data_IF_642008855029
#
_entry.id   IF_642008855029
#
_cell.length_a   1.000
_cell.length_b   1.000
_cell.length_c   1.000
_cell.angle_alpha   90.00
_cell.angle_beta   90.00
_cell.angle_gamma   90.00
#
_symmetry.space_group_name_H-M   'P 1'
#
loop_
_entity.id
_entity.type
_entity.pdbx_description
1 polymer ?
#
# COMPACT_ATOMS: atom_id res chain seq x y z
N UNK A 1 4.27 -13.87 10.28
CA UNK A 1 4.76 -15.24 10.87
C UNK A 1 4.20 -15.83 11.84
N UNK A 2 3.74 -14.92 12.79
CA UNK A 2 2.46 -15.80 14.04
C UNK A 2 1.64 -16.13 13.30
N UNK A 3 0.96 -15.37 12.58
CA UNK A 3 -0.56 -16.09 12.50
C UNK A 3 -0.65 -17.20 11.09
N UNK A 4 0.50 -16.90 10.64
CA UNK A 4 1.40 -17.50 9.19
C UNK A 4 2.48 -18.22 9.56
N UNK A 5 3.10 -19.06 9.95
CA UNK A 5 4.50 -19.41 10.19
C UNK A 5 5.03 -19.71 8.81
N UNK A 6 4.26 -20.67 7.70
CA UNK A 6 4.98 -20.72 6.17
C UNK A 6 5.07 -19.63 5.32
N UNK A 7 4.18 -18.06 5.73
CA UNK A 7 4.61 -17.34 4.58
C UNK A 7 6.14 -16.90 4.42
N UNK A 8 6.32 -16.72 2.86
CA UNK A 8 7.11 -15.74 2.73
C UNK A 8 7.32 -14.36 2.65
N UNK A 9 7.91 -13.74 2.90
CA UNK A 9 7.86 -11.91 3.18
C UNK A 9 8.70 -11.38 2.23
N UNK A 10 8.24 -10.71 1.00
CA UNK A 10 8.85 -10.36 0.16
C UNK A 10 9.36 -8.47 0.35
N UNK A 11 8.58 -7.40 0.22
CA UNK A 11 8.88 -6.69 0.27
C UNK A 11 7.62 -5.51 0.91
N UNK A 12 8.37 -4.53 1.36
CA UNK A 12 6.99 -3.46 2.29
C UNK A 12 7.83 -1.90 2.24
N UNK A 13 7.68 -1.35 1.01
CA UNK A 13 7.86 0.31 0.96
C UNK A 13 7.05 0.70 1.79
N UNK A 14 7.23 1.95 2.63
CA UNK A 14 6.63 3.02 3.03
C UNK A 14 5.79 3.85 1.74
N UNK A 15 4.57 3.99 1.34
CA UNK A 15 4.38 4.69 0.34
C UNK A 15 3.48 6.44 0.67
N UNK A 16 3.12 7.22 0.12
CA UNK A 16 2.65 8.47 -0.01
C UNK A 16 1.66 8.58 1.22
N UNK A 17 0.79 7.90 1.10
CA UNK A 17 -0.32 7.77 2.44
C UNK A 17 -0.54 6.48 3.66
N UNK A 18 0.99 5.79 3.33
CA UNK A 18 0.96 4.82 4.56
C UNK A 18 1.91 3.50 4.02
N UNK A 19 1.46 2.43 3.59
CA UNK A 19 2.88 1.80 3.49
C UNK A 19 1.74 0.39 2.51
N UNK A 20 2.60 -0.27 2.13
CA UNK A 20 2.37 -1.74 1.62
C UNK A 20 2.90 -2.87 2.28
N UNK A 21 2.70 -4.36 2.21
CA UNK A 21 3.30 -5.50 2.17
C UNK A 21 3.36 -6.91 1.67
N UNK A 22 4.40 -7.69 0.91
CA UNK A 22 4.01 -7.97 -0.56
C UNK A 22 4.08 -9.82 -0.02
N UNK A 23 3.68 -10.60 0.57
CA UNK A 23 3.30 -11.58 0.84
C UNK A 23 3.01 -12.83 0.12
N UNK A 24 4.11 -13.84 -0.18
CA UNK A 24 3.43 -14.99 -0.44
C UNK A 24 2.56 -16.39 0.35
N UNK A 25 1.77 -16.37 0.17
CA UNK A 25 0.48 -17.86 0.88
C UNK A 25 -0.31 -18.18 -0.08
N UNK A 26 -0.42 -19.54 0.50
CA UNK A 26 -0.94 -20.41 -0.56
C UNK A 26 -2.51 -20.43 -0.99
N UNK A 27 -3.04 -19.62 0.09
CA UNK A 27 -4.58 -19.06 -0.10
C UNK A 27 -4.66 -17.61 -0.12
N UNK A 28 -5.64 -16.89 -0.52
CA UNK A 28 -6.05 -15.55 -0.97
C UNK A 28 -6.53 -14.67 0.68
N UNK A 29 -6.11 -14.04 1.18
CA UNK A 29 -6.32 -13.40 2.45
C UNK A 29 -7.97 -12.66 1.96
N UNK A 30 -8.66 -13.19 3.26
CA UNK A 30 -9.72 -12.13 3.33
C UNK A 30 -10.18 -11.69 3.97
N UNK A 31 -11.27 -10.65 3.83
CA UNK A 31 -11.25 -9.53 4.89
C UNK A 31 -11.60 -9.94 6.21
N UNK A 32 -12.09 -11.19 6.49
CA UNK A 32 -12.08 -11.77 8.41
C UNK A 32 -10.14 -11.68 8.52
N UNK A 33 -9.25 -12.17 8.04
CA UNK A 33 -8.16 -12.64 8.34
C UNK A 33 -7.34 -11.24 8.11
N UNK A 34 -7.71 -10.26 7.48
CA UNK A 34 -6.89 -8.74 7.24
C UNK A 34 -7.19 -8.31 8.38
N UNK A 35 -8.53 -8.51 9.19
CA UNK A 35 -9.01 -8.19 10.64
C UNK A 35 -8.66 -8.82 11.42
N UNK A 36 -8.20 -10.24 11.53
CA UNK A 36 -7.29 -10.79 12.55
C UNK A 36 -5.72 -10.35 12.12
N UNK A 37 -5.40 -10.44 10.79
CA UNK A 37 -3.43 -9.80 10.81
C UNK A 37 -3.52 -8.03 11.55
N UNK A 38 -4.72 -7.52 11.24
CA UNK A 38 -4.71 -5.89 12.31
C UNK A 38 -4.72 -5.99 13.98
N UNK A 39 -5.67 -7.13 14.29
CA UNK A 39 -5.59 -7.01 15.68
C UNK A 39 -4.25 -7.58 16.72
N UNK A 40 -3.58 -8.58 15.55
CA UNK A 40 -2.54 -9.36 16.00
C UNK A 40 -1.41 -7.91 15.69
N UNK A 41 -1.58 -7.13 14.52
CA UNK A 41 -0.35 -5.83 15.16
C UNK A 41 -0.33 -5.28 16.07
N UNK A 42 -1.83 -4.90 16.51
CA UNK A 42 -2.19 -4.04 17.50
C UNK A 42 -1.91 -4.89 19.05
N UNK A 43 -1.44 -6.21 19.17
CA UNK A 43 -1.16 -6.54 20.33
C UNK A 43 0.27 -6.87 20.11
N UNK A 44 1.17 -6.68 19.08
CA UNK A 44 2.33 -6.67 19.16
C UNK A 44 3.22 -4.87 19.43
N UNK A 45 2.18 -4.38 19.05
CA UNK A 45 2.37 -2.83 19.41
C UNK A 45 2.49 -2.42 20.85
N UNK A 46 1.34 -3.46 21.74
CA UNK A 46 1.16 -3.20 22.99
C UNK A 46 2.38 -4.10 23.64
N UNK A 47 3.15 -4.70 22.91
CA UNK A 47 3.85 -5.63 24.01
C UNK A 47 5.13 -4.83 23.74
N UNK A 48 5.59 -3.58 23.45
CA UNK A 48 6.39 -2.68 23.41
C UNK A 48 7.92 -3.37 23.09
N UNK A 49 8.06 -4.13 22.17
CA UNK A 49 9.12 -5.01 21.72
C UNK A 49 10.41 -3.63 20.70
N UNK A 50 11.44 -3.66 21.96
CA UNK A 50 12.32 -3.18 20.92
C UNK A 50 12.88 -3.21 20.18
N UNK A 51 13.06 -1.91 18.82
CA UNK A 51 13.24 -2.75 17.86
C UNK A 51 14.77 -2.48 17.50
N UNK A 52 15.96 -3.17 16.89
CA UNK A 52 17.61 -3.15 16.80
C UNK A 52 17.77 -3.19 15.84
N UNK A 53 18.85 -1.99 15.42
CA UNK A 53 19.21 -2.53 14.14
C UNK A 53 20.58 -3.38 14.37
N UNK A 54 21.05 -4.13 13.70
CA UNK A 54 21.81 -4.59 12.94
C UNK A 54 23.02 -4.91 11.45
N UNK A 55 23.85 -5.30 11.10
CA UNK A 55 24.41 -5.05 10.07
C UNK A 55 25.06 -6.91 9.82
N UNK A 56 24.73 -6.85 8.61
CA UNK A 56 25.69 -8.40 8.66
C UNK A 56 26.71 -8.48 7.01
N UNK A 57 27.32 -9.44 7.12
CA UNK A 57 28.05 -9.62 6.03
C UNK A 57 27.10 -10.23 4.58
N UNK A 58 26.86 -10.02 2.99
CA UNK A 58 26.89 -10.64 2.23
C UNK A 58 26.61 -12.20 2.52
N UNK A 59 27.69 -12.61 2.82
CA UNK A 59 27.38 -14.04 3.16
C UNK A 59 26.64 -14.34 4.02
N UNK A 60 26.69 -13.90 5.42
CA UNK A 60 25.90 -13.63 6.64
C UNK A 60 24.48 -13.77 6.45
N UNK A 61 24.16 -12.87 5.61
CA UNK A 61 23.00 -12.24 5.36
C UNK A 61 22.33 -13.58 4.61
N UNK A 62 23.00 -13.87 3.30
CA UNK A 62 21.83 -14.89 2.55
C UNK A 62 22.24 -16.78 2.95
N UNK A 63 23.05 -16.71 4.15
CA UNK A 63 22.96 -17.73 4.92
C UNK A 63 21.50 -17.49 5.96
N UNK A 64 21.58 -16.87 6.50
CA UNK A 64 20.28 -15.99 7.06
C UNK A 64 18.88 -16.28 6.58
N UNK A 65 19.28 -15.79 4.98
CA UNK A 65 18.03 -16.16 4.44
C UNK A 65 17.72 -17.07 4.01
N UNK A 66 18.76 -18.03 3.52
CA UNK A 66 18.32 -19.58 3.26
C UNK A 66 17.59 -20.30 4.55
N UNK A 67 18.72 -20.05 5.89
CA UNK A 67 17.67 -20.85 6.75
C UNK A 67 16.76 -20.86 7.14
N UNK A 68 16.12 -19.52 7.06
CA UNK A 68 14.67 -18.73 7.76
C UNK A 68 13.87 -19.68 6.30
N UNK A 69 14.20 -20.02 5.05
CA UNK A 69 13.36 -19.93 4.20
C UNK A 69 12.94 -18.39 3.12
N UNK A 70 13.39 -17.35 3.45
CA UNK A 70 13.18 -16.42 2.74
C UNK A 70 13.64 -16.06 1.17
N UNK A 71 13.04 -16.69 0.64
CA UNK A 71 13.69 -17.19 -0.85
C UNK A 71 13.52 -15.85 -1.86
N UNK A 72 12.50 -14.81 -1.36
CA UNK A 72 12.58 -13.57 -1.90
C UNK A 72 13.49 -12.72 -1.18
N UNK A 73 14.14 -12.78 -0.17
CA UNK A 73 15.38 -11.95 0.59
C UNK A 73 17.01 -12.20 0.05
N UNK A 74 16.77 -13.47 -0.35
CA UNK A 74 18.14 -14.55 -1.04
C UNK A 74 18.40 -13.65 -2.02
N UNK A 75 17.69 -13.34 -3.17
CA UNK A 75 17.41 -12.75 -4.70
C UNK A 75 17.82 -11.41 -3.97
N UNK A 76 16.86 -11.08 -3.36
CA UNK A 76 17.45 -9.63 -2.91
C UNK A 76 18.92 -9.42 -2.96
N UNK A 77 19.35 -9.76 -1.63
CA UNK A 77 20.72 -9.82 -1.04
C UNK A 77 21.76 -9.90 -2.17
N UNK A 78 21.42 -10.91 -3.31
CA UNK A 78 22.27 -11.66 -4.07
C UNK A 78 22.73 -10.48 -5.36
N UNK A 79 21.79 -9.44 -5.57
CA UNK A 79 21.51 -8.96 -6.51
C UNK A 79 22.33 -7.25 -5.34
N UNK A 80 22.60 -7.35 -4.74
CA UNK A 80 23.25 -6.40 -4.00
C UNK A 80 24.98 -5.73 -4.03
N UNK A 81 25.30 -4.77 -4.73
CA UNK A 81 26.49 -4.42 -4.95
C UNK A 81 27.53 -5.15 -3.80
N UNK A 82 28.90 -5.43 -3.96
CA UNK A 82 29.82 -6.06 -3.05
C UNK A 82 30.03 -4.97 -2.28
N UNK A 83 30.08 -5.10 -1.02
CA UNK A 83 30.88 -4.08 -0.20
C UNK A 83 29.45 -3.34 0.40
N UNK A 84 28.67 -3.53 -0.17
CA UNK A 84 27.02 -2.46 0.54
C UNK A 84 27.13 -2.95 1.83
N UNK A 85 26.69 -2.02 2.41
CA UNK A 85 26.37 -2.37 4.10
C UNK A 85 24.45 -2.98 3.74
N UNK A 86 24.65 -4.11 4.63
CA UNK A 86 23.30 -5.16 4.47
C UNK A 86 22.69 -5.18 5.86
N UNK A 87 22.00 -4.43 6.32
CA UNK A 87 21.06 -4.26 7.65
C UNK A 87 19.69 -4.70 7.59
N UNK A 88 19.60 -5.44 8.77
CA UNK A 88 18.71 -5.84 9.77
C UNK A 88 17.42 -5.29 10.48
N UNK A 89 16.29 -5.30 10.94
CA UNK A 89 15.70 -4.99 11.95
C UNK A 89 15.22 -5.57 12.75
N UNK A 90 15.28 -6.40 14.19
CA UNK A 90 15.11 -7.81 14.86
C UNK A 90 14.12 -6.45 15.79
N UNK A 91 12.81 -7.16 16.19
CA UNK A 91 11.99 -7.02 17.25
C UNK A 91 11.42 -8.67 17.64
N UNK A 92 11.79 -8.88 19.42
CA UNK A 92 11.20 -9.79 19.76
C UNK A 92 11.82 -11.15 18.59
N UNK A 93 11.57 -11.97 18.51
CA UNK A 93 11.93 -13.57 17.79
C UNK A 93 11.50 -12.85 16.02
N UNK A 94 11.26 -11.72 15.73
CA UNK A 94 11.18 -11.64 14.35
C UNK A 94 12.65 -10.49 14.22
N UNK A 95 13.23 -10.93 12.69
CA UNK A 95 13.98 -10.19 11.93
C UNK A 95 13.78 -9.78 10.68
N UNK A 96 14.07 -8.99 9.67
CA UNK A 96 14.06 -8.51 8.86
C UNK A 96 14.95 -7.82 8.15
N UNK A 97 14.84 -7.85 6.65
CA UNK A 97 16.22 -7.48 6.11
C UNK A 97 15.55 -5.93 5.75
N UNK A 98 15.99 -4.96 6.20
CA UNK A 98 15.50 -3.43 5.34
C UNK A 98 16.41 -2.21 5.63
N UNK A 99 16.47 -1.38 4.91
CA UNK A 99 17.45 -0.34 4.61
C UNK A 99 17.10 0.66 6.40
N UNK A 100 16.07 0.74 6.73
CA UNK A 100 15.34 1.76 7.67
C UNK A 100 15.17 3.31 7.73
N UNK A 101 15.13 3.95 8.23
CA UNK A 101 15.14 4.16 9.55
C UNK A 101 14.00 3.20 10.12
N UNK A 102 13.49 2.72 11.31
CA UNK A 102 12.55 2.45 12.05
C UNK A 102 12.54 3.04 13.96
N UNK A 103 11.11 2.74 14.01
CA UNK A 103 10.82 3.27 15.50
C UNK A 103 11.54 2.51 16.29
N UNK A 104 12.04 3.17 17.65
CA UNK A 104 13.08 2.33 18.29
C UNK A 104 12.17 1.25 19.48
N UNK A 105 10.71 1.07 19.23
CA UNK A 105 10.05 0.12 19.60
C UNK A 105 8.51 -0.15 18.89
N UNK A 106 7.99 -1.11 19.18
CA UNK A 106 6.70 -2.10 18.78
C UNK A 106 5.36 -0.31 19.08
N UNK A 107 5.71 0.00 20.57
CA UNK A 107 4.64 0.44 21.16
C UNK A 107 4.58 2.31 20.92
N UNK A 108 5.22 2.59 19.67
CA UNK A 108 5.34 4.40 18.97
C UNK A 108 4.49 3.70 17.64
N UNK A 109 4.12 2.82 17.23
CA UNK A 109 2.76 2.31 16.58
C UNK A 109 1.31 2.32 16.95
N UNK A 110 0.78 3.40 17.25
CA UNK A 110 -0.52 3.40 17.97
C UNK A 110 -2.00 3.59 17.36
N UNK A 111 -1.41 4.10 16.01
CA UNK A 111 -2.66 4.25 15.34
C UNK A 111 -2.21 3.52 13.95
N UNK A 112 -3.20 2.35 13.88
CA UNK A 112 -2.65 1.52 12.54
C UNK A 112 -3.88 0.83 11.84
N UNK A 113 -4.21 0.89 10.55
CA UNK A 113 -5.26 0.16 9.79
C UNK A 113 -4.94 -0.32 8.62
N UNK A 114 -4.95 -1.43 8.04
CA UNK A 114 -4.99 -2.49 7.20
C UNK A 114 -6.36 -2.04 6.25
N UNK A 115 -5.88 -1.52 5.25
CA UNK A 115 -7.09 -0.92 3.86
C UNK A 115 -7.56 -2.24 3.34
N UNK A 116 -6.90 -2.51 2.10
CA UNK A 116 -7.20 -3.68 0.95
C UNK A 116 -6.01 -4.89 1.00
N UNK A 117 -6.43 -6.04 0.01
CA UNK A 117 -5.68 -6.84 -0.91
C UNK A 117 -6.04 -6.71 -1.92
N UNK A 118 -4.67 -6.64 -2.73
CA UNK A 118 -4.46 -6.60 -3.79
C UNK A 118 -3.59 -7.65 -4.59
N UNK A 119 -3.55 -8.38 -5.53
CA UNK A 119 -2.62 -9.17 -6.28
C UNK A 119 -0.95 -8.07 -6.80
N UNK A 120 -0.39 -8.59 -6.56
CA UNK A 120 0.61 -7.64 -7.35
C UNK A 120 1.48 -9.11 -7.65
N UNK A 121 2.23 -8.90 -9.13
CA UNK A 121 3.39 -10.18 -10.01
C UNK A 121 4.83 -9.18 -8.66
N UNK A 122 5.75 -10.80 -8.25
CA UNK A 122 6.57 -9.83 -7.85
C UNK A 122 7.57 -9.51 -9.04
N UNK A 123 8.55 -8.06 -8.92
CA UNK A 123 8.78 -7.36 -9.14
C UNK A 123 8.52 -6.55 -10.34
N UNK A 124 7.00 -6.56 -10.51
CA UNK A 124 5.91 -5.74 -11.31
C UNK A 124 6.34 -6.85 -12.89
N UNK A 125 6.22 -8.16 -12.58
CA UNK A 125 6.53 -9.30 -14.27
C UNK A 125 5.90 -10.13 -14.06
N UNK A 126 5.17 -10.39 -15.09
CA UNK A 126 3.81 -10.96 -15.08
C UNK A 126 4.14 -12.36 -14.96
N UNK A 127 5.51 -12.53 -15.20
CA UNK A 127 5.93 -13.90 -15.61
C UNK A 127 6.28 -14.50 -13.99
N UNK A 128 6.07 -13.66 -13.27
CA UNK A 128 7.11 -13.88 -12.20
C UNK A 128 5.84 -14.30 -11.38
N UNK A 129 5.51 -15.15 -9.92
CA UNK A 129 4.87 -15.11 -8.88
C UNK A 129 3.67 -14.09 -8.67
N UNK A 130 2.38 -14.33 -8.77
CA UNK A 130 1.95 -13.54 -8.20
C UNK A 130 1.44 -13.52 -6.74
N UNK A 131 2.10 -12.47 -5.96
CA UNK A 131 2.12 -11.82 -4.50
C UNK A 131 0.52 -11.35 -3.93
N UNK A 132 0.52 -11.33 -2.61
CA UNK A 132 -0.43 -10.92 -2.66
C UNK A 132 -0.46 -9.51 -1.36
N UNK A 133 -0.20 -8.60 -1.94
CA UNK A 133 -0.02 -7.19 -1.95
C UNK A 133 -1.22 -6.53 -0.45
N UNK A 134 -0.85 -6.68 0.62
CA UNK A 134 -1.27 -6.06 1.66
C UNK A 134 -1.19 -4.37 2.19
N UNK A 135 -2.21 -3.35 1.93
CA UNK A 135 -1.84 -1.92 1.94
C UNK A 135 -2.51 -1.57 3.59
N UNK A 136 -1.72 -0.79 3.75
CA UNK A 136 -2.17 -0.09 5.43
C UNK A 136 -1.47 0.76 5.52
N UNK A 137 -1.84 1.64 6.37
CA UNK A 137 -1.68 3.09 7.02
C UNK A 137 -1.95 3.13 8.40
N UNK A 138 -0.88 4.28 9.19
CA UNK A 138 -0.76 4.59 10.21
C UNK A 138 -0.69 5.62 10.26
N UNK A 139 -1.51 6.40 11.52
CA UNK A 139 -0.67 7.79 12.23
C UNK A 139 -0.35 7.50 13.73
N UNK A 140 -0.24 8.80 14.23
CA UNK A 140 0.43 8.81 15.52
C UNK A 140 -0.90 9.06 16.44
N UNK A 141 -2.26 9.34 16.05
CA UNK A 141 -3.23 9.37 16.81
C UNK A 141 -4.37 8.42 16.24
N UNK A 142 -5.05 7.69 17.06
CA UNK A 142 -6.45 7.67 16.75
C UNK A 142 -7.43 8.76 15.65
N UNK A 143 -7.19 9.44 16.09
CA UNK A 143 -8.35 10.38 16.05
C UNK A 143 -7.92 10.83 14.22
N UNK A 144 -6.72 10.92 13.82
CA UNK A 144 -6.26 11.56 12.86
C UNK A 144 -6.75 10.52 11.70
N UNK A 145 -6.07 8.92 12.22
CA UNK A 145 -6.80 7.74 11.96
C UNK A 145 -7.93 8.32 11.29
N UNK A 146 -9.13 8.03 12.25
CA UNK A 146 -10.42 8.61 12.29
C UNK A 146 -10.58 9.33 11.08
N UNK A 147 -10.24 10.50 11.00
CA UNK A 147 -10.36 11.50 9.93
C UNK A 147 -10.14 11.02 8.65
N UNK A 148 -8.81 10.26 8.52
CA UNK A 148 -8.29 9.78 7.21
C UNK A 148 -9.07 9.20 6.62
N UNK A 149 -10.01 7.94 7.41
CA UNK A 149 -10.60 6.98 7.25
C UNK A 149 -12.26 7.42 6.64
N UNK A 150 -13.01 8.75 7.24
CA UNK A 150 -13.78 9.27 6.86
C UNK A 150 -13.90 9.79 5.32
N UNK A 151 -12.84 10.84 5.69
CA UNK A 151 -11.87 11.49 3.96
C UNK A 151 -11.87 10.22 3.46
N UNK A 152 -11.26 9.20 2.86
CA UNK A 152 -11.40 7.82 2.10
C UNK A 152 -12.92 7.51 1.84
N UNK A 153 -13.89 7.35 2.75
CA UNK A 153 -15.30 7.07 2.98
C UNK A 153 -16.34 7.83 1.56
N UNK A 154 -15.76 9.16 2.36
CA UNK A 154 -16.32 10.41 1.45
C UNK A 154 -16.15 10.43 0.23
N UNK A 155 -14.61 9.87 -0.16
CA UNK A 155 -14.68 10.36 -1.36
C UNK A 155 -14.81 9.46 -1.93
N UNK A 156 -15.29 7.84 -1.64
CA UNK A 156 -15.94 6.73 -2.82
C UNK A 156 -17.15 7.27 -2.41
N UNK A 157 -18.11 7.85 -1.65
CA UNK A 157 -19.29 8.69 -1.63
C UNK A 157 -19.24 9.25 -2.98
N UNK A 158 -18.54 10.10 -3.13
CA UNK A 158 -18.25 11.11 -4.42
C UNK A 158 -17.50 10.55 -5.76
N UNK A 159 -17.62 9.03 -5.97
CA UNK A 159 -16.42 8.66 -7.49
C UNK A 159 -17.70 9.45 -8.15
N UNK A 160 -16.88 10.25 -9.52
CA UNK A 160 -17.83 10.55 -10.52
C UNK A 160 -18.25 9.38 -11.55
N UNK A 161 -17.29 8.14 -11.10
CA UNK A 161 -18.16 7.16 -11.91
C UNK A 161 -19.15 6.68 -11.47
N UNK A 162 -19.68 6.79 -10.22
CA UNK A 162 -21.04 6.27 -9.93
C UNK A 162 -21.59 7.37 -9.98
N UNK A 163 -21.77 8.61 -9.27
CA UNK A 163 -22.08 9.59 -9.05
C UNK A 163 -22.59 10.06 -10.76
N UNK A 164 -21.79 10.21 -11.71
CA UNK A 164 -21.78 10.19 -12.94
C UNK A 164 -22.93 9.10 -13.54
N UNK A 165 -23.07 8.06 -13.23
CA UNK A 165 -24.35 7.05 -13.85
C UNK A 165 -25.28 7.39 -12.98
N UNK A 166 -25.27 7.30 -11.54
CA UNK A 166 -26.68 7.46 -10.88
C UNK A 166 -27.39 9.03 -11.32
N UNK A 167 -26.97 10.15 -11.42
CA UNK A 167 -27.45 11.46 -11.88
C UNK A 167 -27.50 11.24 -13.52
N UNK A 168 -27.47 10.04 -14.25
CA UNK A 168 -27.26 10.23 -15.77
C UNK A 168 -26.81 11.16 -16.69
N UNK A 169 -25.30 11.33 -16.28
CA UNK A 169 -24.71 12.44 -16.42
C UNK A 169 -23.18 12.20 -18.10
N UNK A 170 -23.55 11.05 -17.62
CA UNK A 170 -22.50 10.47 -18.74
C UNK A 170 -22.54 8.87 -18.67
N UNK A 171 -22.08 8.04 -19.71
CA UNK A 171 -21.85 6.51 -19.90
C UNK A 171 -20.88 6.00 -20.60
N UNK A 172 -19.64 4.88 -20.28
CA UNK A 172 -18.94 4.68 -21.30
C UNK A 172 -19.23 3.30 -21.90
N UNK A 173 -19.98 3.57 -23.16
CA UNK A 173 -20.23 1.90 -23.91
C UNK A 173 -18.98 0.75 -23.95
N UNK A 174 -19.52 0.06 -23.92
CA UNK A 174 -18.79 -1.20 -24.52
C UNK A 174 -17.48 -1.25 -25.71
N UNK A 175 -18.61 -0.94 -26.34
CA UNK A 175 -17.50 -0.40 -27.90
C UNK A 175 -16.36 0.52 -27.16
N UNK A 176 -16.64 1.34 -26.77
CA UNK A 176 -15.13 2.14 -26.27
C UNK A 176 -14.78 2.54 -25.14
N UNK A 177 -14.19 1.29 -24.18
CA UNK A 177 -13.84 1.31 -22.89
C UNK A 177 -12.88 2.49 -22.59
N UNK A 178 -13.10 3.92 -21.90
CA UNK A 178 -12.32 4.74 -21.45
C UNK A 178 -12.95 6.01 -22.11
N UNK A 179 -13.63 6.00 -23.09
CA UNK A 179 -14.59 7.13 -23.73
C UNK A 179 -16.05 7.26 -22.82
N UNK A 180 -16.21 8.23 -22.46
CA UNK A 180 -17.21 8.80 -21.67
C UNK A 180 -17.94 9.68 -22.63
N UNK A 181 -19.12 9.09 -23.36
CA UNK A 181 -20.48 9.75 -23.85
C UNK A 181 -21.16 10.94 -22.80
N UNK A 182 -21.46 11.68 -23.28
CA UNK A 182 -21.98 12.40 -22.04
C UNK A 182 -24.03 12.83 -22.44
N UNK A 183 -24.79 12.67 -21.62
CA UNK A 183 -25.84 12.80 -21.56
C UNK A 183 -26.15 14.60 -21.83
N UNK A 184 -27.42 14.35 -22.36
CA UNK A 184 -28.09 16.26 -22.53
C UNK A 184 -27.20 16.87 -20.65
N UNK A 185 -27.77 16.46 -19.71
CA UNK A 185 -27.61 16.57 -18.59
C UNK A 185 -25.87 17.16 -17.92
N UNK A 186 -25.66 15.85 -18.59
CA UNK A 186 -23.91 16.07 -17.88
C UNK A 186 -23.13 16.79 -19.20
N UNK A 187 -23.61 17.14 -20.73
CA UNK A 187 -22.95 18.31 -21.39
C UNK A 187 -23.51 19.62 -21.12
N UNK A 188 -24.48 20.08 -20.16
CA UNK A 188 -24.77 21.36 -19.61
C UNK A 188 -23.85 21.73 -19.14
N UNK A 189 -23.30 20.74 -17.85
CA UNK A 189 -22.34 20.85 -16.69
C UNK A 189 -21.06 20.94 -17.38
N UNK A 190 -21.17 19.71 -18.41
CA UNK A 190 -19.20 20.12 -18.92
C UNK A 190 -19.00 21.76 -19.40
N UNK A 191 -19.91 21.99 -20.33
CA UNK A 191 -20.56 23.66 -20.98
C UNK A 191 -19.85 24.58 -19.59
N UNK A 192 -21.09 24.37 -19.03
CA UNK A 192 -20.58 25.40 -17.61
C UNK A 192 -19.38 25.73 -17.13
N UNK A 193 -18.67 24.48 -16.71
CA UNK A 193 -17.11 24.32 -16.36
C UNK A 193 -15.99 25.24 -17.45
N UNK A 194 -16.74 24.58 -18.62
CA UNK A 194 -15.30 25.31 -19.93
C UNK A 194 -15.72 26.65 -19.93
N UNK A 195 -17.48 26.93 -19.75
CA UNK A 195 -17.25 28.93 -19.90
C UNK A 195 -16.75 29.68 -18.72
N UNK A 196 -16.62 28.76 -17.10
CA UNK A 196 -16.26 29.56 -16.65
C UNK A 196 -14.76 29.47 -16.69
N UNK A 197 -13.92 27.93 -17.14
CA UNK A 197 -12.37 27.69 -17.44
C UNK A 197 -11.83 28.98 -18.44
N UNK A 198 -12.82 29.58 -19.51
CA UNK A 198 -12.47 30.61 -20.67
C UNK A 198 -12.50 31.48 -19.95
N UNK A 199 -13.52 31.81 -19.29
CA UNK A 199 -13.55 33.37 -18.49
C UNK A 199 -12.73 33.74 -17.50
N UNK A 200 -12.15 33.04 -16.83
CA UNK A 200 -10.65 32.91 -15.99
C UNK A 200 -9.54 32.95 -16.76
N UNK A 201 -9.60 32.17 -18.06
CA UNK A 201 -8.42 32.15 -18.67
C UNK A 201 -8.20 33.68 -19.40
N UNK A 202 -9.07 33.98 -19.84
CA UNK A 202 -9.47 35.24 -20.86
C UNK A 202 -9.01 36.51 -20.16
N UNK A 203 -8.92 36.44 -18.68
CA UNK A 203 -8.24 37.57 -17.83
C UNK A 203 -6.57 37.53 -17.68
N UNK A 204 -6.34 36.51 -18.01
CA UNK A 204 -4.76 36.01 -17.98
C UNK A 204 -4.25 35.97 -19.80
N UNK A 205 -5.14 36.86 -20.18
CA UNK A 205 -4.45 36.71 -22.13
C UNK A 205 -4.27 35.37 -22.77
N UNK A 206 -4.85 34.30 -22.21
CA UNK A 206 -4.80 32.96 -22.83
C UNK A 206 -5.53 32.84 -24.00
N UNK A 207 -4.98 31.99 -25.02
CA UNK A 207 -5.76 32.31 -26.33
C UNK A 207 -5.86 30.27 -26.44
N UNK A 208 -6.95 30.28 -26.68
CA UNK A 208 -7.39 28.85 -27.47
C UNK A 208 -7.12 28.27 -28.72
#
# INVERSE_FOLDING_TARGET
KRLYPGVKLAIGPSIENGFYYDIDLDHRITEEELAKIEAEMKKIAKEDLKIERYELSKEDALKWAKENGEDYKVELIEELPEGEVISFYKQGDFADLCRGPHLPSTKKVKAVKLLSVAGAYWRGDEKNKMLQRIYGTSFEKNKDLEAYLHLMEEAKKRDHRKLGKELYLFFIPEEGPGFPLFMPKGMQLKNALLEFWREVHREDNYVE
#
